data_IF_832133804550
#
_entry.id   IF_832133804550
#
_cell.length_a   1.000
_cell.length_b   1.000
_cell.length_c   1.000
_cell.angle_alpha   90.00
_cell.angle_beta   90.00
_cell.angle_gamma   90.00
#
_symmetry.space_group_name_H-M   'P 1'
#
loop_
_entity.id
_entity.type
_entity.pdbx_description
1 polymer ?
#
# COMPACT_ATOMS: atom_id res chain seq x y z
N UNK A 1 -13.18 9.86 -8.66
CA UNK A 1 -12.22 10.25 -7.84
C UNK A 1 -12.42 12.19 -7.93
N UNK A 2 -13.24 12.27 -6.71
CA UNK A 2 -13.41 13.68 -6.34
C UNK A 2 -12.04 14.40 -6.08
N UNK A 3 -11.41 15.07 -6.84
CA UNK A 3 -9.87 15.75 -6.86
C UNK A 3 -9.86 16.88 -5.87
N UNK A 4 -11.12 17.33 -5.62
CA UNK A 4 -11.33 18.80 -5.04
C UNK A 4 -10.91 19.22 -3.56
N UNK A 5 -11.25 17.51 -2.77
CA UNK A 5 -10.60 17.76 -1.56
C UNK A 5 -9.23 17.31 -1.13
N UNK A 6 -8.42 16.80 -1.91
CA UNK A 6 -7.20 16.49 -1.81
C UNK A 6 -6.52 17.95 -2.65
N UNK A 7 -6.85 18.83 -3.50
CA UNK A 7 -6.07 19.88 -3.67
C UNK A 7 -5.69 20.74 -2.38
N UNK A 8 -6.97 20.80 -1.30
CA UNK A 8 -6.94 21.53 0.30
C UNK A 8 -6.27 21.28 0.80
N UNK A 9 -5.00 19.92 0.43
CA UNK A 9 -3.59 19.60 0.67
C UNK A 9 -2.64 20.36 0.41
N UNK A 10 -2.79 20.85 -0.22
CA UNK A 10 -1.54 21.60 -0.83
C UNK A 10 -0.66 22.51 0.13
N UNK A 11 -1.32 22.82 0.75
CA UNK A 11 -0.60 24.43 1.63
C UNK A 11 0.39 23.11 3.34
N UNK A 12 0.04 22.31 3.15
CA UNK A 12 0.89 21.08 4.18
C UNK A 12 2.15 21.13 3.41
N UNK A 13 3.03 22.43 4.91
CA UNK A 13 4.92 22.40 4.26
C UNK A 13 5.36 20.90 4.16
N UNK A 14 5.93 19.79 5.10
CA UNK A 14 6.42 19.07 4.74
C UNK A 14 5.85 18.06 3.79
N UNK A 15 6.54 17.71 2.55
CA UNK A 15 5.73 16.97 1.54
C UNK A 15 5.82 15.72 1.91
N UNK A 16 6.57 15.14 2.39
CA UNK A 16 5.91 13.39 3.40
C UNK A 16 4.69 13.27 3.89
N UNK A 17 4.58 14.55 5.09
CA UNK A 17 3.24 14.27 5.51
C UNK A 17 1.94 15.24 4.43
N UNK A 18 2.22 15.64 3.46
CA UNK A 18 1.23 16.34 2.52
C UNK A 18 0.44 15.32 1.64
N UNK A 19 1.77 14.49 1.44
CA UNK A 19 1.94 13.32 -0.06
C UNK A 19 0.57 12.35 1.05
N UNK A 20 1.20 12.14 2.71
CA UNK A 20 0.49 10.77 3.00
C UNK A 20 -0.89 11.31 3.64
N UNK A 21 -1.33 12.54 3.95
CA UNK A 21 -2.47 12.96 3.81
C UNK A 21 -3.36 13.12 2.58
N UNK A 22 -3.04 13.39 1.26
CA UNK A 22 -3.57 13.06 0.46
C UNK A 22 -3.56 11.53 -0.13
N UNK A 23 -2.83 10.73 0.70
CA UNK A 23 -3.22 9.34 0.52
C UNK A 23 -3.79 9.22 1.35
N UNK A 24 -4.68 9.35 2.41
CA UNK A 24 -4.97 9.06 3.41
C UNK A 24 -6.84 9.22 3.11
N UNK A 25 -6.56 10.14 2.32
CA UNK A 25 -7.67 11.11 1.71
C UNK A 25 -8.41 9.48 0.93
N UNK A 26 -7.13 9.18 -0.05
CA UNK A 26 -7.65 8.10 -0.97
C UNK A 26 -7.99 7.02 -0.64
N UNK A 27 -7.29 6.62 0.61
CA UNK A 27 -7.60 5.41 1.39
C UNK A 27 -8.94 4.79 2.22
N UNK A 28 -9.65 6.35 2.33
CA UNK A 28 -10.68 6.75 2.67
C UNK A 28 -12.11 6.15 1.87
N UNK A 29 -11.32 7.15 0.71
CA UNK A 29 -12.82 7.04 -0.73
C UNK A 29 -12.51 5.43 -1.15
N UNK A 30 -11.13 4.84 -1.33
CA UNK A 30 -11.65 3.56 -1.86
C UNK A 30 -12.24 2.18 -0.09
N UNK A 31 -12.19 2.97 0.73
CA UNK A 31 -12.63 2.38 2.09
C UNK A 31 -11.71 1.04 2.79
N UNK A 32 -10.35 0.92 1.69
CA UNK A 32 -9.31 0.49 2.34
C UNK A 32 -8.68 0.29 3.02
N UNK A 33 -8.85 1.33 4.52
CA UNK A 33 -8.74 1.72 5.64
C UNK A 33 -9.57 0.36 6.29
N UNK A 34 -10.33 -0.21 6.03
CA UNK A 34 -11.18 -0.82 6.38
C UNK A 34 -11.25 -2.47 6.31
N UNK A 35 -10.48 -2.84 5.47
CA UNK A 35 -9.94 -4.00 4.54
C UNK A 35 -8.56 -4.40 5.58
N UNK A 36 -8.56 -5.38 6.15
CA UNK A 36 -7.30 -6.01 6.93
C UNK A 36 -6.86 -7.06 5.82
N UNK A 37 -5.68 -7.15 5.60
CA UNK A 37 -4.45 -8.63 5.26
C UNK A 37 -5.33 -10.28 5.19
N UNK A 38 -6.16 -10.25 6.53
CA UNK A 38 -6.92 -11.43 6.44
C UNK A 38 -8.02 -11.73 5.78
N UNK A 39 -8.95 -10.61 5.35
CA UNK A 39 -10.26 -10.53 3.96
C UNK A 39 -9.25 -10.78 2.65
N UNK A 40 -7.88 -9.51 2.63
CA UNK A 40 -7.76 -9.63 1.14
C UNK A 40 -6.80 -10.57 0.46
N UNK A 41 -6.50 -11.61 1.75
CA UNK A 41 -5.26 -12.84 1.20
C UNK A 41 -6.40 -13.94 0.18
N UNK A 42 -7.66 -13.94 1.14
CA UNK A 42 -8.71 -15.15 -0.07
C UNK A 42 -9.21 -14.53 -1.31
N UNK A 43 -9.48 -13.57 -0.88
CA UNK A 43 -9.86 -12.78 -2.37
C UNK A 43 -9.07 -12.43 -3.53
N UNK A 44 -7.43 -11.94 -3.12
CA UNK A 44 -6.27 -12.22 -4.33
C UNK A 44 -5.72 -13.52 -4.69
N UNK A 45 -6.13 -14.79 -3.95
CA UNK A 45 -5.90 -16.16 -4.27
C UNK A 45 -7.19 -16.60 -5.20
N UNK A 46 -8.20 -16.22 -4.87
CA UNK A 46 -8.82 -16.70 -6.28
C UNK A 46 -8.69 -15.81 -7.69
N UNK A 47 -7.74 -15.02 -7.52
CA UNK A 47 -7.72 -13.70 -9.07
C UNK A 47 -6.56 -14.57 -9.19
N UNK A 48 -5.64 -15.60 -8.87
CA UNK A 48 -5.18 -16.44 -9.10
C UNK A 48 -4.70 -17.86 -9.11
N UNK A 49 -5.51 -18.14 -9.99
CA UNK A 49 -6.01 -19.69 -10.58
C UNK A 49 -4.84 -20.36 -10.61
N UNK A 50 -3.45 -19.53 -11.14
CA UNK A 50 -2.02 -20.76 -11.84
C UNK A 50 -1.09 -20.42 -10.57
N UNK A 51 -1.29 -19.68 -9.39
CA UNK A 51 -0.28 -19.43 -8.65
C UNK A 51 0.61 -18.19 -9.26
N UNK A 52 0.71 -18.06 -10.69
CA UNK A 52 1.61 -16.83 -11.13
C UNK A 52 1.47 -15.76 -10.73
N UNK A 53 2.46 -15.04 -9.95
CA UNK A 53 2.89 -13.66 -9.77
C UNK A 53 2.34 -13.10 -10.92
N UNK A 54 3.07 -13.52 -12.28
CA UNK A 54 2.90 -12.38 -13.17
C UNK A 54 1.82 -12.46 -13.69
N UNK A 55 0.71 -13.29 -13.50
CA UNK A 55 -0.59 -12.83 -14.31
C UNK A 55 -1.67 -12.01 -14.46
N UNK A 56 -1.73 -11.19 -15.46
CA UNK A 56 -1.99 -10.44 -15.79
C UNK A 56 -4.22 -10.57 -15.59
N UNK A 57 -4.40 -9.37 -14.88
CA UNK A 57 -6.07 -9.25 -14.71
C UNK A 57 -6.60 -8.39 -15.50
N UNK A 58 -7.42 -8.60 -16.11
CA UNK A 58 -8.37 -7.37 -16.76
C UNK A 58 -9.58 -6.84 -16.18
N UNK A 59 -10.08 -5.63 -16.15
CA UNK A 59 -10.78 -4.73 -15.06
C UNK A 59 -11.92 -5.31 -14.51
N UNK A 60 -12.51 -6.11 -15.34
CA UNK A 60 -13.74 -7.06 -14.99
C UNK A 60 -13.18 -8.17 -13.74
N UNK A 61 -12.08 -8.97 -13.55
CA UNK A 61 -11.45 -9.47 -13.33
C UNK A 61 -10.73 -8.93 -11.49
N UNK A 62 -10.55 -7.62 -11.67
CA UNK A 62 -10.16 -6.98 -10.40
C UNK A 62 -11.30 -6.57 -9.94
N UNK A 63 -12.20 -6.02 -10.45
CA UNK A 63 -13.96 -5.63 -9.95
C UNK A 63 -14.38 -6.55 -9.17
N UNK A 64 -14.19 -8.00 -10.02
CA UNK A 64 -15.16 -9.26 -9.22
C UNK A 64 -14.24 -9.24 -7.99
N UNK A 65 -13.03 -9.58 -8.28
CA UNK A 65 -12.13 -9.75 -6.95
C UNK A 65 -12.50 -8.76 -5.33
N UNK A 66 -12.32 -7.74 -6.22
CA UNK A 66 -12.93 -6.27 -5.06
C UNK A 66 -14.80 -6.65 -4.36
N UNK A 67 -15.26 -7.42 -5.37
CA UNK A 67 -16.97 -7.77 -5.12
C UNK A 67 -16.53 -8.48 -4.02
N UNK A 68 -16.00 -9.72 -4.16
CA UNK A 68 -15.56 -10.67 -2.82
C UNK A 68 -15.30 -10.35 -1.54
N UNK A 69 -13.97 -9.54 -2.01
CA UNK A 69 -13.15 -9.28 -0.89
C UNK A 69 -14.25 -8.34 -0.20
N UNK A 70 -15.23 -6.99 -0.49
CA UNK A 70 -15.90 -5.92 0.27
C UNK A 70 -17.12 -6.69 0.45
N UNK A 71 -17.62 -8.08 0.07
CA UNK A 71 -18.65 -8.42 0.72
C UNK A 71 -18.28 -9.47 1.84
N UNK A 72 -16.90 -9.78 1.42
CA UNK A 72 -16.42 -10.15 3.39
C UNK A 72 -16.22 -9.17 4.18
N UNK A 73 -15.60 -8.07 4.24
CA UNK A 73 -15.94 -6.94 4.99
C UNK A 73 -16.83 -6.79 5.34
N UNK A 74 -17.99 -6.72 4.39
CA UNK A 74 -19.96 -6.06 4.80
C UNK A 74 -19.91 -7.18 5.81
N UNK A 75 -19.81 -8.64 6.01
CA UNK A 75 -20.05 -9.34 6.87
C UNK A 75 -19.54 -8.99 8.22
N UNK A 76 -18.35 -8.91 8.76
CA UNK A 76 -17.90 -7.96 9.88
C UNK A 76 -18.53 -6.71 10.66
N UNK A 77 -18.72 -6.00 9.63
CA UNK A 77 -19.20 -4.60 9.34
C UNK A 77 -20.91 -4.72 8.61
N UNK A 78 -21.78 -4.78 9.73
CA UNK A 78 -23.66 -4.44 8.97
C UNK A 78 -23.80 -3.50 8.77
N UNK A 79 -24.31 -3.58 7.70
CA UNK A 79 -24.82 -2.08 7.44
C UNK A 79 -24.36 -1.10 6.65
N UNK A 80 -22.66 -1.35 6.19
CA UNK A 80 -22.06 -0.85 5.36
C UNK A 80 -21.95 -0.86 3.78
N UNK A 81 -22.32 0.30 2.86
CA UNK A 81 -22.58 -0.02 1.66
C UNK A 81 -20.99 0.22 1.12
N UNK A 82 -20.28 -1.26 -0.19
CA UNK A 82 -19.35 -0.60 -0.47
C UNK A 82 -18.74 -0.63 -2.10
N UNK A 83 -20.16 -0.35 -2.70
CA UNK A 83 -20.75 -0.24 -4.34
C UNK A 83 -19.32 1.09 -4.69
N UNK A 84 -19.14 2.40 -4.20
CA UNK A 84 -18.72 3.02 -4.68
C UNK A 84 -17.11 2.40 -4.08
N UNK A 85 -16.73 2.35 -3.49
CA UNK A 85 -15.12 1.83 -2.92
C UNK A 85 -14.74 0.81 -3.70
N UNK A 86 -15.08 0.03 -4.40
CA UNK A 86 -15.29 -1.51 -5.35
C UNK A 86 -15.01 -0.79 -6.82
N UNK A 87 -15.45 0.10 -7.19
CA UNK A 87 -15.03 1.45 -8.56
C UNK A 87 -14.10 2.20 -8.57
N UNK A 88 -13.98 2.71 -7.04
CA UNK A 88 -12.86 3.67 -6.92
C UNK A 88 -11.66 2.94 -6.72
N UNK A 89 -11.71 1.79 -6.02
CA UNK A 89 -10.42 1.36 -5.72
C UNK A 89 -9.80 0.48 -7.11
N UNK A 90 -11.26 -0.17 -8.23
CA UNK A 90 -10.87 -0.32 -9.39
C UNK A 90 -9.93 0.46 -10.24
N UNK A 91 -10.68 1.88 -10.22
CA UNK A 91 -10.13 2.70 -10.94
C UNK A 91 -8.71 3.18 -10.78
N UNK A 92 -8.68 3.36 -9.29
CA UNK A 92 -7.29 3.50 -8.64
C UNK A 92 -6.51 2.71 -9.23
N UNK A 93 -6.39 1.45 -9.02
CA UNK A 93 -5.75 0.32 -9.49
C UNK A 93 -5.28 0.70 -11.03
N UNK A 94 -5.75 0.64 -11.92
CA UNK A 94 -5.86 1.01 -13.31
C UNK A 94 -5.27 2.04 -13.95
N UNK A 95 -5.87 3.21 -12.94
CA UNK A 95 -4.69 4.31 -13.29
C UNK A 95 -3.03 4.67 -12.86
N UNK A 96 -2.83 3.52 -11.53
CA UNK A 96 -1.61 3.07 -11.23
C UNK A 96 -0.87 2.54 -11.98
N UNK A 97 -1.40 1.39 -13.02
CA UNK A 97 -0.51 0.21 -13.10
C UNK A 97 -0.88 0.04 -14.64
N UNK A 98 -1.99 0.61 -14.98
CA UNK A 98 -2.29 0.31 -16.93
C UNK A 98 -1.95 1.69 -17.60
N UNK A 99 -0.92 2.68 -17.63
CA UNK A 99 -0.71 3.78 -17.78
C UNK A 99 -0.81 3.55 -19.64
N UNK A 100 -0.84 2.37 -20.05
CA UNK A 100 -0.34 2.26 -21.55
C UNK A 100 -2.27 1.78 -22.07
N UNK A 101 -3.35 1.87 -20.86
CA UNK A 101 -4.34 1.39 -21.78
C UNK A 101 -4.78 0.38 -22.31
N UNK A 102 -3.93 -0.62 -21.74
CA UNK A 102 -3.81 -2.10 -22.22
C UNK A 102 -5.45 -2.93 -21.75
N UNK A 103 -5.83 -2.75 -20.62
CA UNK A 103 -6.61 -3.25 -20.07
C UNK A 103 -6.78 -4.28 -19.38
N UNK A 104 -5.26 -4.30 -18.68
CA UNK A 104 -4.97 -4.94 -17.62
C UNK A 104 -3.90 -4.35 -16.76
N UNK A 105 -3.98 -5.47 -15.44
CA UNK A 105 -2.74 -5.08 -14.88
C UNK A 105 -1.99 -6.29 -14.02
N UNK A 106 -0.87 -5.99 -13.87
CA UNK A 106 -0.54 -7.25 -12.82
C UNK A 106 -0.88 -7.63 -11.91
N UNK A 107 -1.36 -9.00 -11.37
CA UNK A 107 -1.62 -9.50 -10.33
C UNK A 107 -0.85 -8.97 -8.97
N UNK A 108 0.56 -9.29 -8.60
CA UNK A 108 1.34 -8.64 -7.98
C UNK A 108 1.40 -7.12 -7.53
N UNK A 109 1.21 -6.35 -8.44
CA UNK A 109 0.90 -4.80 -8.61
C UNK A 109 -0.39 -4.38 -7.90
N UNK A 110 -1.39 -5.33 -7.96
CA UNK A 110 -2.27 -4.85 -7.23
C UNK A 110 -2.33 -5.41 -6.15
N UNK A 111 -1.76 -6.41 -5.88
CA UNK A 111 -1.62 -6.69 -4.44
C UNK A 111 -0.50 -6.22 -3.78
N UNK A 112 0.54 -5.30 -4.44
CA UNK A 112 1.28 -4.61 -3.64
C UNK A 112 0.65 -3.37 -3.11
N UNK A 113 -0.56 -3.09 -3.76
CA UNK A 113 -1.16 -1.48 -4.03
C UNK A 113 -2.35 -1.95 -2.76
N UNK A 114 -3.09 -3.04 -2.48
CA UNK A 114 -4.08 -2.96 -1.70
C UNK A 114 -3.45 -3.51 -0.24
N UNK A 115 -2.08 -4.28 -0.05
CA UNK A 115 -1.61 -4.41 1.29
C UNK A 115 -0.89 -2.94 1.50
N UNK A 116 -0.39 -2.44 0.36
CA UNK A 116 -0.15 -0.68 1.64
C UNK A 116 -1.31 -0.39 1.75
N UNK A 117 -2.38 -0.19 1.31
CA UNK A 117 -3.74 0.83 1.68
C UNK A 117 -4.72 -0.21 2.72
N UNK A 118 -4.31 -1.55 2.98
CA UNK A 118 -5.11 -2.04 3.91
C UNK A 118 -5.07 -1.64 5.12
N UNK A 119 -5.71 -1.72 5.99
CA UNK A 119 -6.11 -1.21 7.54
C UNK A 119 -5.11 -1.53 8.32
N UNK A 120 -4.29 -2.83 7.91
CA UNK A 120 -3.07 -3.48 9.26
C UNK A 120 -2.29 -2.49 9.96
N UNK A 121 -1.93 -3.20 10.62
CA UNK A 121 -0.74 -2.59 11.32
C UNK A 121 0.51 -2.13 10.38
N UNK A 122 1.19 -1.97 10.69
CA UNK A 122 2.59 -1.46 9.82
C UNK A 122 3.75 -2.41 9.97
N UNK A 123 4.07 -3.29 10.37
CA UNK A 123 4.40 -4.87 10.93
C UNK A 123 3.91 -5.32 10.05
N UNK A 124 2.58 -6.03 10.44
CA UNK A 124 1.99 -6.71 9.09
C UNK A 124 1.88 -6.82 7.65
N UNK A 125 1.92 -5.22 7.50
CA UNK A 125 1.91 -4.85 6.06
C UNK A 125 3.34 -5.18 5.06
N UNK A 126 4.52 -4.72 6.77
CA UNK A 126 5.83 -5.47 5.87
C UNK A 126 6.12 -7.02 5.96
N UNK A 127 5.19 -7.76 6.75
CA UNK A 127 5.60 -8.71 6.33
C UNK A 127 4.81 -9.82 5.00
N UNK A 128 3.47 -9.04 5.03
CA UNK A 128 2.51 -9.14 3.97
C UNK A 128 3.82 -8.62 2.18
N UNK A 129 4.31 -7.68 2.62
CA UNK A 129 5.20 -7.21 1.47
C UNK A 129 6.57 -8.03 0.82
N UNK A 130 7.02 -8.37 2.28
CA UNK A 130 8.17 -9.62 2.06
C UNK A 130 7.37 -10.72 1.78
N UNK A 131 6.37 -11.71 1.64
CA UNK A 131 6.22 -12.48 1.03
C UNK A 131 5.62 -12.42 -0.25
N UNK A 132 5.08 -11.16 -0.21
CA UNK A 132 5.03 -10.69 -2.31
C UNK A 132 6.38 -10.70 -2.63
N UNK A 133 7.62 -10.64 -2.13
CA UNK A 133 8.94 -10.23 -2.78
C UNK A 133 9.36 -11.55 -2.92
N UNK A 134 8.59 -12.54 -2.27
CA UNK A 134 9.68 -13.38 -2.21
C UNK A 134 9.06 -14.35 -3.38
N UNK A 135 7.21 -14.49 -3.75
CA UNK A 135 6.82 -14.95 -4.79
C UNK A 135 7.42 -14.54 -5.98
N UNK A 136 7.51 -13.11 -6.19
CA UNK A 136 8.63 -12.23 -7.03
C UNK A 136 9.85 -12.33 -7.45
N UNK A 137 10.64 -13.80 -6.17
CA UNK A 137 11.91 -13.98 -6.31
C UNK A 137 11.89 -15.50 -7.40
N UNK A 138 10.40 -16.04 -7.52
CA UNK A 138 10.14 -16.91 -8.46
C UNK A 138 10.92 -18.46 -7.83
N UNK A 139 11.44 -18.21 -6.10
CA UNK A 139 11.99 -19.46 -5.45
C UNK A 139 10.96 -20.08 -4.28
N UNK A 140 9.42 -20.41 -5.05
CA UNK A 140 8.45 -20.77 -4.16
C UNK A 140 8.97 -22.53 -4.05
N UNK A 141 9.77 -22.41 -2.43
CA UNK A 141 9.91 -23.71 -2.22
C UNK A 141 11.67 -24.07 -1.94
N UNK A 142 12.48 -23.44 -2.38
CA UNK A 142 14.06 -23.37 -1.65
C UNK A 142 13.53 -23.11 0.25
N UNK A 143 13.98 -24.21 1.07
CA UNK A 143 14.24 -24.66 1.91
C UNK A 143 14.65 -22.61 2.73
N UNK A 144 15.17 -21.56 2.13
CA UNK A 144 15.17 -20.60 2.94
C UNK A 144 14.49 -19.48 2.45
N UNK A 145 13.31 -19.46 2.77
CA UNK A 145 12.48 -17.85 2.81
C UNK A 145 13.29 -16.18 2.49
N UNK A 146 13.38 -16.16 1.28
CA UNK A 146 14.41 -14.95 0.56
C UNK A 146 13.58 -14.47 -0.46
N UNK A 147 14.36 -13.20 -0.26
CA UNK A 147 14.11 -11.93 -1.54
C UNK A 147 15.40 -11.95 -2.02
N UNK A 148 14.55 -11.44 -3.51
CA UNK A 148 16.13 -11.39 -3.97
C UNK A 148 15.99 -10.38 -5.10
N UNK A 149 17.15 -9.26 -5.55
CA UNK A 149 17.34 -7.84 -5.60
C UNK A 149 16.39 -7.84 -7.00
N UNK A 150 16.02 -8.87 -7.46
CA UNK A 150 15.11 -8.42 -8.89
C UNK A 150 13.36 -8.26 -8.27
N UNK A 151 13.36 -9.85 -7.38
CA UNK A 151 11.90 -9.84 -6.77
C UNK A 151 11.78 -8.60 -5.74
N UNK A 152 12.48 -7.61 -5.10
CA UNK A 152 12.51 -6.41 -4.42
C UNK A 152 12.59 -5.57 -5.30
N UNK A 153 13.60 -5.38 -6.31
CA UNK A 153 13.12 -4.45 -7.73
C UNK A 153 11.27 -4.10 -7.96
N UNK A 154 11.27 -5.64 -8.43
CA UNK A 154 9.50 -5.27 -8.61
C UNK A 154 8.65 -4.93 -8.16
N UNK A 155 8.89 -5.54 -6.83
CA UNK A 155 7.97 -5.04 -5.68
C UNK A 155 8.19 -3.40 -5.58
N UNK A 156 9.21 -2.76 -5.22
CA UNK A 156 9.64 -1.71 -4.84
C UNK A 156 8.90 -0.68 -5.87
N UNK A 157 9.06 -0.89 -7.21
CA UNK A 157 8.74 -0.05 -8.32
C UNK A 157 6.76 -0.15 -8.13
N UNK A 158 6.44 -1.10 -7.91
CA UNK A 158 5.02 -1.36 -7.55
C UNK A 158 4.60 0.01 -6.64
N UNK A 159 5.28 0.03 -5.15
CA UNK A 159 5.08 0.32 -4.13
C UNK A 159 5.05 1.97 -4.48
N UNK A 160 6.64 2.32 -5.90
CA UNK A 160 6.66 3.50 -5.99
C UNK A 160 5.37 4.64 -6.45
N UNK A 161 4.24 3.75 -7.61
CA UNK A 161 3.46 4.03 -8.00
C UNK A 161 2.20 4.89 -7.32
N UNK A 162 2.38 4.16 -5.84
CA UNK A 162 1.21 4.72 -4.98
C UNK A 162 1.07 6.02 -4.85
N UNK A 163 2.07 6.44 -4.12
CA UNK A 163 2.56 8.17 -4.21
C UNK A 163 2.75 8.90 -5.08
N UNK A 164 2.90 8.44 -6.47
CA UNK A 164 2.89 9.25 -7.79
C UNK A 164 1.32 9.44 -8.35
N UNK A 165 0.50 8.88 -7.81
CA UNK A 165 -0.91 9.01 -8.04
C UNK A 165 -1.33 10.35 -7.35
N UNK A 166 -0.92 10.78 -6.43
CA UNK A 166 -1.00 11.91 -5.61
C UNK A 166 0.10 13.31 -6.00
N UNK A 167 0.71 12.84 -6.97
CA UNK A 167 1.99 13.88 -7.94
C UNK A 167 2.71 14.29 -6.98
N UNK A 168 3.49 13.76 -5.84
CA UNK A 168 4.05 13.97 -4.94
C UNK A 168 5.48 12.87 -4.89
N UNK A 169 5.22 12.03 -5.74
CA UNK A 169 6.48 11.06 -5.65
C UNK A 169 7.71 11.79 -5.51
N UNK A 170 7.88 12.80 -6.26
CA UNK A 170 9.44 13.28 -6.87
C UNK A 170 10.13 13.89 -4.78
N UNK A 171 9.55 13.34 -4.02
CA UNK A 171 9.68 13.64 -2.37
C UNK A 171 10.40 12.21 -1.84
N UNK A 172 10.13 11.22 -2.35
CA UNK A 172 10.56 10.05 -2.31
C UNK A 172 12.43 9.68 -2.71
N UNK A 173 12.54 8.70 -2.24
CA UNK A 173 13.34 8.19 -3.07
C UNK A 173 13.71 6.98 -4.36
N UNK A 174 14.51 6.79 -5.34
CA UNK A 174 14.76 5.93 -6.17
C UNK A 174 14.57 4.52 -5.84
N UNK A 175 13.85 3.77 -6.68
CA UNK A 175 14.25 2.31 -6.10
C UNK A 175 15.47 1.22 -6.37
N UNK A 176 16.35 2.05 -7.37
CA UNK A 176 17.72 1.70 -7.04
C UNK A 176 18.46 1.96 -6.14
N UNK A 177 18.44 2.76 -5.51
CA UNK A 177 19.33 3.60 -4.45
C UNK A 177 18.24 2.61 -2.91
N UNK A 178 17.20 2.08 -3.10
CA UNK A 178 16.16 1.20 -1.88
C UNK A 178 17.09 -0.06 -1.76
N UNK A 179 17.08 -0.40 -3.47
CA UNK A 179 17.23 -1.85 -3.61
C UNK A 179 18.81 -2.28 -2.95
N UNK A 180 19.99 -1.47 -3.22
CA UNK A 180 21.51 -0.69 -3.12
C UNK A 180 21.36 -1.19 -1.37
N UNK A 181 20.25 -0.14 -0.85
CA UNK A 181 20.31 0.16 0.93
C UNK A 181 19.78 -1.44 1.33
N UNK A 182 19.03 -2.07 0.73
CA UNK A 182 18.23 -3.00 1.68
C UNK A 182 19.82 -4.07 1.44
N UNK A 183 20.61 -4.24 0.11
CA UNK A 183 21.25 -5.63 0.07
C UNK A 183 22.66 -4.93 0.76
N UNK A 184 22.63 -3.79 1.88
CA UNK A 184 24.13 -3.40 1.87
C UNK A 184 24.24 -3.94 2.91
N UNK A 185 25.59 -4.86 2.80
CA UNK A 185 26.31 -5.46 3.36
C UNK A 185 25.86 -7.18 3.25
N UNK A 186 24.93 -7.34 2.49
CA UNK A 186 24.69 -8.90 2.22
C UNK A 186 25.10 -9.09 0.85
N UNK A 187 25.94 -10.50 1.54
CA UNK A 187 26.63 -11.25 0.67
C UNK A 187 25.84 -12.65 -0.06
N UNK A 188 25.03 -12.59 0.08
CA UNK A 188 23.92 -13.72 -0.03
C UNK A 188 23.07 -13.41 -1.39
N UNK A 189 22.48 -14.41 -2.33
CA UNK A 189 21.93 -13.99 -3.38
C UNK A 189 20.26 -12.97 -3.59
N UNK A 190 19.80 -13.36 -1.98
CA UNK A 190 18.46 -12.83 -1.71
C UNK A 190 18.78 -12.54 0.28
N UNK A 191 17.70 -11.88 0.53
CA UNK A 191 17.41 -11.35 1.85
C UNK A 191 16.36 -12.40 2.48
N UNK A 192 16.47 -12.75 3.90
CA UNK A 192 15.63 -13.16 4.62
C UNK A 192 15.06 -12.69 5.13
N UNK A 193 13.87 -12.65 5.72
CA UNK A 193 12.99 -11.90 6.25
C UNK A 193 13.09 -11.01 7.31
N UNK A 194 14.30 -11.56 8.39
CA UNK A 194 14.78 -10.53 9.33
C UNK A 194 15.57 -9.50 8.35
N UNK A 195 16.35 -9.47 8.38
CA UNK A 195 16.64 -8.95 6.79
C UNK A 195 15.88 -7.51 6.12
N UNK A 196 14.71 -8.46 5.69
CA UNK A 196 14.12 -7.36 4.67
C UNK A 196 13.02 -6.70 5.83
N UNK A 197 12.41 -7.19 6.77
CA UNK A 197 11.47 -6.36 7.53
C UNK A 197 11.83 -5.26 8.33
N UNK A 198 13.69 -5.88 9.10
CA UNK A 198 14.14 -4.50 9.17
C UNK A 198 14.52 -3.61 8.83
N UNK A 199 14.97 -3.57 8.10
CA UNK A 199 15.10 -2.86 6.76
C UNK A 199 14.08 -1.75 6.61
N UNK A 200 12.74 -2.83 6.24
CA UNK A 200 11.33 -1.75 6.13
C UNK A 200 11.10 -0.70 7.37
N UNK A 201 11.27 -1.51 8.19
CA UNK A 201 11.61 -0.84 9.66
C UNK A 201 12.23 0.43 9.92
N UNK A 202 13.27 0.68 9.16
CA UNK A 202 14.23 2.11 9.20
C UNK A 202 13.71 2.77 8.13
N UNK A 203 12.84 2.83 7.95
CA UNK A 203 11.87 3.85 6.76
C UNK A 203 12.60 3.75 5.77
N UNK A 204 13.04 3.03 4.94
CA UNK A 204 13.72 3.56 3.45
C UNK A 204 13.17 4.64 2.60
N UNK A 205 14.06 6.05 2.10
CA UNK A 205 13.35 6.94 1.79
C UNK A 205 12.25 6.67 0.89
N UNK A 206 11.95 5.86 -0.18
CA UNK A 206 11.42 5.36 -1.17
C UNK A 206 9.60 5.17 -0.55
N UNK A 207 9.70 4.55 0.98
CA UNK A 207 8.70 4.23 1.60
C UNK A 207 8.15 4.92 2.59
N UNK A 208 8.79 5.50 2.91
CA UNK A 208 8.58 6.57 3.45
C UNK A 208 6.63 7.43 4.05
N UNK A 209 6.19 7.02 2.94
CA UNK A 209 5.22 7.28 2.55
C UNK A 209 3.97 6.69 3.59
N UNK A 210 4.58 5.38 3.33
CA UNK A 210 3.69 4.08 3.96
C UNK A 210 3.95 4.17 5.40
N UNK A 211 4.73 4.26 6.07
CA UNK A 211 5.02 4.66 7.75
C UNK A 211 4.09 6.04 8.20
N UNK A 212 4.44 7.34 6.98
CA UNK A 212 3.97 8.22 7.29
C UNK A 212 2.23 8.06 7.41
N UNK A 213 1.48 7.45 6.55
CA UNK A 213 0.08 7.72 6.11
C UNK A 213 -0.14 6.13 7.27
N UNK A 214 0.63 5.42 7.96
CA UNK A 214 -0.03 4.80 9.17
C UNK A 214 -0.11 5.61 10.72
N UNK A 215 0.99 5.87 10.41
CA UNK A 215 0.80 7.04 11.54
C UNK A 215 -0.19 8.06 11.59
N UNK A 216 -0.41 8.48 10.19
CA UNK A 216 -1.91 9.67 10.26
C UNK A 216 -2.67 8.59 10.90
N UNK A 217 -3.20 7.79 10.42
CA UNK A 217 -4.16 6.82 10.15
C UNK A 217 -4.57 6.42 12.06
N UNK A 218 -3.40 6.29 12.80
CA UNK A 218 -2.97 5.42 13.98
C UNK A 218 -3.57 6.75 14.99
N UNK A 219 -3.14 7.76 14.42
CA UNK A 219 -3.19 9.44 15.30
C UNK A 219 -4.57 9.90 15.64
N UNK A 220 -5.40 9.57 14.11
CA UNK A 220 -6.65 10.33 13.70
C UNK A 220 -7.90 10.08 14.40
N UNK A 221 -7.75 9.62 15.38
CA UNK A 221 -9.34 9.36 16.72
C UNK A 221 -8.50 9.81 17.91
N UNK A 222 -6.80 10.42 18.30
CA UNK A 222 -6.54 10.00 19.44
C UNK A 222 -6.52 11.64 20.00
N UNK A 223 -7.30 11.98 21.12
CA UNK A 223 -7.37 13.02 21.65
C UNK A 223 -6.28 13.61 23.14
N UNK A 224 -5.86 14.63 22.73
CA UNK A 224 -4.79 15.17 23.56
C UNK A 224 -5.70 16.33 24.41
N UNK A 225 -5.19 15.72 25.70
CA UNK A 225 -5.99 16.98 26.61
C UNK A 225 -4.94 17.88 26.77
N UNK A 226 -4.40 18.93 25.85
CA UNK A 226 -3.42 20.01 25.74
C UNK A 226 -4.20 20.93 24.65
N UNK A 227 -3.95 22.08 24.61
CA UNK A 227 -4.62 23.04 24.22
C UNK A 227 -3.56 24.06 23.32
N UNK A 228 -3.41 24.15 21.90
CA UNK A 228 -2.61 24.56 20.97
C UNK A 228 -2.21 26.03 21.39
N UNK A 229 -1.14 26.17 21.43
CA UNK A 229 -0.55 27.34 21.71
C UNK A 229 -1.56 28.78 21.02
N UNK A 230 -1.24 28.41 19.65
CA UNK A 230 -1.21 29.28 18.54
C UNK A 230 -2.78 29.82 18.12
N UNK A 231 -3.47 28.26 17.81
CA UNK A 231 -5.17 28.88 17.17
C UNK A 231 -5.77 28.71 18.72
N UNK A 232 -5.65 27.92 19.95
CA UNK A 232 -5.94 27.91 21.24
C UNK A 232 -7.57 26.54 20.83
N UNK A 233 -7.14 25.70 19.78
CA UNK A 233 -8.18 24.33 19.63
C UNK A 233 -8.07 23.50 21.03
N UNK A 234 -8.96 23.17 21.40
CA UNK A 234 -8.50 22.04 22.92
C UNK A 234 -10.49 21.77 22.80
N UNK A 235 -9.92 20.10 22.73
CA UNK A 235 -9.07 18.90 22.72
C UNK A 235 -8.19 19.26 21.49
N UNK A 236 -6.60 18.95 21.18
CA UNK A 236 -5.99 18.50 20.02
C UNK A 236 -6.68 16.71 19.59
N UNK A 237 -7.19 16.78 18.56
CA UNK A 237 -7.47 15.68 17.81
C UNK A 237 -6.42 15.47 16.67
N UNK A 238 -5.69 14.50 16.90
CA UNK A 238 -5.16 13.77 15.22
C UNK A 238 -3.42 13.86 15.95
N UNK A 239 -2.10 14.04 15.20
CA UNK A 239 -0.61 14.46 15.66
C UNK A 239 -0.47 15.79 15.67
#
# INVERSE_FOLDING_TARGET
MDLDSIEGLNEVRPAVYRAALKLRSLQKLCQMHMVTLRELRPALSLLSESADPQTRLSEAEVRQGLERLFQSVSEEHPGQVFTEAIDQTTRLLFKLYDREQTGSVLLHSVEAALTALSGDSLTDKHRALFRLGESLSGHLGSEDSTVTRSGLRVLLHDLSQVPAVVQESHVFGHVETAVRSCFSGVLTAGVCEEVSVGWLQSEPRLLLWLSTLYRISASEAVVHAIRCRACKAFPITGL
#
